data_IF_117737770487
#
_entry.id   IF_117737770487
#
_cell.length_a   1.000
_cell.length_b   1.000
_cell.length_c   1.000
_cell.angle_alpha   90.00
_cell.angle_beta   90.00
_cell.angle_gamma   90.00
#
_symmetry.space_group_name_H-M   'P 1'
#
loop_
_entity.id
_entity.type
_entity.pdbx_description
1 polymer ?
#
# COMPACT_ATOMS: atom_id res chain seq x y z
N UNK A 1 2.74 15.06 0.52
CA UNK A 1 3.32 14.52 2.25
C UNK A 1 3.10 12.69 1.31
N UNK A 2 3.99 11.86 1.72
CA UNK A 2 4.56 10.49 1.49
C UNK A 2 4.09 9.63 2.21
N UNK A 3 2.85 9.16 1.80
CA UNK A 3 1.95 7.66 2.52
C UNK A 3 2.83 6.20 2.53
N UNK A 4 3.59 5.58 3.53
CA UNK A 4 3.67 4.48 3.19
C UNK A 4 2.53 3.47 3.73
N UNK A 5 2.31 2.18 3.04
CA UNK A 5 1.07 1.33 3.55
C UNK A 5 2.11 0.02 3.93
N UNK A 6 2.12 -0.55 5.03
CA UNK A 6 2.63 -2.06 4.73
C UNK A 6 1.70 -3.32 5.28
N UNK A 7 1.73 -3.87 4.28
CA UNK A 7 0.41 -5.07 4.58
C UNK A 7 1.62 -6.74 4.87
N UNK A 8 1.14 -7.19 6.06
CA UNK A 8 2.07 -8.68 5.85
C UNK A 8 1.28 -9.99 5.71
N UNK A 9 1.65 -11.10 4.23
CA UNK A 9 1.57 -11.95 4.24
C UNK A 9 2.25 -13.03 4.79
N UNK A 10 1.74 -13.87 5.09
CA UNK A 10 1.94 -15.65 5.95
C UNK A 10 1.73 -16.38 4.68
N UNK A 11 3.38 -17.09 4.39
CA UNK A 11 3.27 -17.54 3.29
C UNK A 11 3.55 -19.50 4.15
N UNK A 12 3.25 -20.73 3.69
CA UNK A 12 3.16 -21.76 4.23
C UNK A 12 3.28 -22.74 3.27
N UNK A 13 4.43 -23.83 3.36
CA UNK A 13 4.97 -24.98 2.46
C UNK A 13 4.70 -25.79 3.39
N UNK A 14 4.65 -27.24 2.93
CA UNK A 14 4.54 -28.42 3.59
C UNK A 14 5.03 -29.46 2.44
N UNK A 15 5.98 -29.73 2.94
CA UNK A 15 6.58 -30.62 2.27
C UNK A 15 7.14 -32.18 2.45
N UNK A 16 7.26 -33.48 2.15
CA UNK A 16 7.41 -34.83 2.53
C UNK A 16 8.51 -35.44 2.09
N UNK A 17 10.04 -35.00 2.72
CA UNK A 17 10.96 -35.53 2.08
C UNK A 17 11.72 -36.77 2.38
N UNK A 18 11.98 -38.11 1.83
CA UNK A 18 12.62 -38.99 2.16
C UNK A 18 14.48 -38.53 1.79
N UNK A 19 14.57 -38.95 3.13
CA UNK A 19 16.37 -38.70 3.32
C UNK A 19 17.31 -40.16 3.02
N UNK A 20 18.32 -40.54 1.88
CA UNK A 20 18.63 -41.49 1.67
C UNK A 20 19.81 -42.00 3.27
N UNK A 21 19.78 -43.36 3.24
CA UNK A 21 20.79 -43.61 4.79
C UNK A 21 22.21 -42.71 4.36
N UNK A 22 22.77 -42.16 5.59
CA UNK A 22 24.28 -41.36 5.07
C UNK A 22 23.97 -40.29 4.18
N UNK A 23 22.88 -39.58 4.52
CA UNK A 23 23.12 -38.35 3.24
C UNK A 23 22.29 -36.91 4.22
N UNK A 24 22.22 -35.59 3.92
CA UNK A 24 21.53 -34.92 4.63
C UNK A 24 21.13 -33.85 3.13
N UNK A 25 19.88 -33.77 4.00
CA UNK A 25 19.20 -33.03 2.54
C UNK A 25 19.15 -31.58 3.36
N UNK A 26 18.71 -30.61 2.39
CA UNK A 26 19.32 -28.91 2.74
C UNK A 26 17.35 -28.63 1.93
N UNK A 27 16.69 -28.37 2.69
CA UNK A 27 15.60 -27.82 1.99
C UNK A 27 15.91 -25.94 1.75
N UNK A 28 15.89 -25.16 1.08
CA UNK A 28 16.03 -24.58 1.38
C UNK A 28 14.04 -23.55 0.79
N UNK A 29 13.62 -22.55 1.53
CA UNK A 29 12.50 -21.68 0.60
C UNK A 29 12.92 -20.29 0.28
N UNK A 30 12.79 -20.59 -1.04
CA UNK A 30 12.80 -19.13 -1.51
C UNK A 30 11.81 -18.48 -1.80
N UNK A 31 11.87 -16.76 -1.58
CA UNK A 31 10.36 -16.27 -1.66
C UNK A 31 11.00 -15.06 -3.11
N UNK A 32 10.31 -15.10 -3.88
CA UNK A 32 10.77 -14.27 -5.36
C UNK A 32 9.55 -12.89 -5.00
N UNK A 33 10.32 -11.84 -4.63
CA UNK A 33 9.87 -10.74 -4.85
C UNK A 33 9.81 -9.76 -6.07
N UNK A 34 9.25 -9.12 -5.92
CA UNK A 34 8.92 -7.93 -7.58
C UNK A 34 8.63 -6.59 -6.99
N UNK A 35 9.43 -5.42 -7.62
CA UNK A 35 8.80 -4.20 -6.94
C UNK A 35 8.13 -3.16 -8.54
N UNK A 36 7.43 -2.36 -7.98
CA UNK A 36 6.51 -1.61 -9.05
C UNK A 36 6.23 -0.63 -9.14
N UNK A 37 6.54 0.81 -10.12
CA UNK A 37 6.62 1.89 -9.65
C UNK A 37 5.76 2.56 -10.98
N UNK A 38 4.83 3.09 -10.51
CA UNK A 38 3.81 3.86 -11.79
C UNK A 38 3.56 5.12 -11.35
N UNK A 39 3.10 5.88 -12.62
CA UNK A 39 2.37 7.23 -12.60
C UNK A 39 0.98 6.66 -12.43
N UNK A 40 0.26 7.41 -11.43
CA UNK A 40 -1.26 6.58 -11.26
C UNK A 40 -1.75 8.23 -11.49
N UNK A 41 -3.06 8.47 -12.09
CA UNK A 41 -4.34 9.85 -11.88
C UNK A 41 -5.61 8.86 -11.48
N UNK A 42 -6.15 10.15 -10.51
CA UNK A 42 -7.25 9.44 -10.13
C UNK A 42 -8.22 10.44 -10.18
N UNK A 43 -9.66 10.38 -11.02
CA UNK A 43 -10.58 11.36 -11.27
C UNK A 43 -11.29 11.04 -9.96
N UNK A 44 -11.53 12.55 -9.48
CA UNK A 44 -12.90 12.64 -8.34
C UNK A 44 -13.75 13.41 -8.47
N UNK A 45 -14.98 13.17 -8.67
CA UNK A 45 -16.32 13.89 -8.82
C UNK A 45 -16.97 14.17 -7.50
N UNK A 46 -16.99 15.10 -7.62
CA UNK A 46 -18.25 15.51 -6.23
C UNK A 46 -19.63 16.33 -6.37
N UNK A 47 -20.77 15.67 -6.59
CA UNK A 47 -22.04 16.08 -6.50
C UNK A 47 -22.55 16.25 -5.22
N UNK A 48 -23.80 17.27 -5.21
CA UNK A 48 -24.50 17.54 -4.00
C UNK A 48 -24.19 18.70 -3.50
N UNK A 49 -25.10 19.12 -2.42
CA UNK A 49 -25.29 20.18 -1.72
C UNK A 49 -24.50 20.52 -0.33
N UNK A 50 -23.69 21.21 -0.23
CA UNK A 50 -22.45 21.87 0.87
C UNK A 50 -23.47 22.66 1.81
N UNK A 51 -23.56 22.45 3.16
CA UNK A 51 -24.04 23.48 4.14
C UNK A 51 -22.45 23.57 4.97
N UNK A 52 -22.49 24.85 5.22
CA UNK A 52 -21.41 25.20 6.36
C UNK A 52 -22.08 26.53 7.10
N UNK A 53 -21.12 26.68 8.27
CA UNK A 53 -21.32 27.12 9.30
C UNK A 53 -20.04 28.38 9.60
N UNK A 54 -20.29 29.65 9.25
CA UNK A 54 -18.68 30.30 9.33
C UNK A 54 -18.80 30.92 10.68
N UNK A 55 -17.93 30.44 11.80
CA UNK A 55 -17.91 31.10 12.92
C UNK A 55 -16.76 32.02 12.89
N UNK A 56 -16.67 33.05 14.08
CA UNK A 56 -15.73 33.87 14.60
C UNK A 56 -14.74 32.90 14.93
N UNK A 57 -13.22 33.11 14.86
CA UNK A 57 -12.37 31.89 15.51
C UNK A 57 -12.04 32.03 16.82
N UNK A 58 -12.18 33.54 17.52
CA UNK A 58 -11.94 34.17 18.87
C UNK A 58 -13.11 33.48 19.82
N UNK A 59 -14.62 33.08 19.43
CA UNK A 59 -15.65 33.21 20.18
C UNK A 59 -16.50 32.04 19.59
N UNK A 60 -16.40 31.41 18.58
CA UNK A 60 -17.25 30.70 18.10
C UNK A 60 -18.58 31.72 17.72
N UNK A 61 -18.62 32.78 17.40
CA UNK A 61 -19.83 33.16 17.33
C UNK A 61 -20.37 33.23 16.10
N UNK A 62 -21.61 32.80 15.54
CA UNK A 62 -22.05 32.58 14.44
C UNK A 62 -21.61 33.74 13.32
N UNK A 63 -21.40 33.55 12.25
CA UNK A 63 -21.19 35.02 11.26
C UNK A 63 -22.46 35.13 10.26
N UNK A 64 -21.98 33.60 9.81
CA UNK A 64 -22.95 33.32 7.78
C UNK A 64 -23.17 31.86 7.92
N UNK A 65 -23.95 31.35 7.37
CA UNK A 65 -24.85 29.85 6.76
C UNK A 65 -24.41 30.04 5.21
N UNK A 66 -23.67 29.31 4.50
CA UNK A 66 -23.58 29.17 3.47
C UNK A 66 -24.18 27.21 3.33
N UNK A 67 -25.04 27.42 2.37
CA UNK A 67 -25.94 26.72 1.76
C UNK A 67 -26.17 26.56 0.06
N UNK A 68 -25.66 25.41 -0.41
CA UNK A 68 -25.99 25.50 -2.08
C UNK A 68 -25.57 24.24 -2.16
N UNK A 69 -26.07 24.19 -3.75
CA UNK A 69 -25.33 23.56 -4.91
C UNK A 69 -23.53 23.43 -5.08
N UNK A 70 -22.72 22.31 -4.96
CA UNK A 70 -21.14 22.63 -5.23
C UNK A 70 -21.08 23.04 -6.46
N UNK A 71 -21.26 22.23 -7.59
CA UNK A 71 -21.03 23.18 -8.53
C UNK A 71 -21.02 24.20 -8.77
N UNK A 72 -22.26 24.72 -8.43
CA UNK A 72 -22.66 26.28 -8.23
C UNK A 72 -21.70 26.90 -7.58
N UNK A 73 -21.41 26.53 -6.20
CA UNK A 73 -20.17 27.33 -5.52
C UNK A 73 -18.71 27.39 -5.83
N UNK A 74 -18.75 26.15 -6.45
CA UNK A 74 -17.39 26.28 -6.96
C UNK A 74 -17.29 26.74 -8.48
N UNK A 75 -18.00 26.52 -9.20
CA UNK A 75 -18.43 27.65 -10.49
C UNK A 75 -18.52 29.05 -10.22
N UNK A 76 -18.99 29.33 -8.77
CA UNK A 76 -18.48 31.27 -8.33
C UNK A 76 -16.97 30.85 -7.95
N UNK A 77 -16.60 30.71 -7.19
CA UNK A 77 -15.29 30.72 -6.79
C UNK A 77 -14.20 30.72 -8.46
N UNK A 78 -14.19 29.74 -9.08
CA UNK A 78 -13.51 30.03 -10.67
C UNK A 78 -13.66 31.26 -10.84
N UNK A 79 -14.29 31.91 -10.66
CA UNK A 79 -14.87 33.12 -11.59
C UNK A 79 -13.97 34.38 -10.79
N UNK A 80 -13.60 33.87 -9.72
CA UNK A 80 -12.71 35.09 -9.01
C UNK A 80 -10.95 34.85 -8.91
N UNK A 81 -10.98 33.81 -10.33
CA UNK A 81 -9.44 33.10 -10.31
C UNK A 81 -9.05 32.17 -8.84
N UNK A 82 -9.57 31.29 -8.38
CA UNK A 82 -9.03 30.69 -7.18
C UNK A 82 -9.03 29.08 -7.96
N UNK A 83 -9.17 28.52 -8.67
CA UNK A 83 -8.66 27.21 -8.89
C UNK A 83 -8.62 26.98 -10.62
N UNK A 84 -7.73 26.42 -10.90
CA UNK A 84 -7.34 25.92 -12.16
C UNK A 84 -7.01 24.33 -12.04
N UNK A 85 -7.32 23.47 -11.39
CA UNK A 85 -7.50 22.18 -10.58
C UNK A 85 -9.16 21.13 -10.90
N UNK A 86 -10.00 22.59 -11.02
CA UNK A 86 -11.20 21.44 -10.72
C UNK A 86 -11.96 22.01 -12.42
N UNK A 87 -12.67 21.67 -12.35
CA UNK A 87 -13.68 21.81 -13.96
C UNK A 87 -15.06 21.37 -13.57
N UNK A 88 -16.18 22.08 -14.09
CA UNK A 88 -17.35 21.64 -13.82
C UNK A 88 -17.84 20.49 -15.13
N UNK A 89 -18.25 19.46 -14.49
CA UNK A 89 -18.88 18.48 -15.33
C UNK A 89 -19.83 18.33 -15.31
N UNK A 90 -20.52 18.04 -16.70
CA UNK A 90 -22.33 17.66 -16.57
C UNK A 90 -23.30 18.92 -15.76
N UNK A 91 -22.78 19.48 -16.18
CA UNK A 91 -23.75 20.77 -15.13
C UNK A 91 -23.69 20.81 -13.40
N UNK A 92 -23.84 19.76 -12.81
CA UNK A 92 -23.80 19.51 -11.86
C UNK A 92 -22.74 18.55 -10.48
N UNK A 93 -21.76 18.31 -11.51
CA UNK A 93 -20.97 17.49 -11.10
C UNK A 93 -19.13 18.80 -11.01
N UNK A 94 -18.87 19.07 -10.07
CA UNK A 94 -17.44 18.85 -9.98
C UNK A 94 -16.27 18.27 -9.98
N UNK A 95 -15.57 18.07 -11.07
CA UNK A 95 -14.42 17.06 -11.43
C UNK A 95 -13.19 17.93 -11.56
N UNK A 96 -12.05 16.53 -10.81
CA UNK A 96 -10.61 17.22 -10.41
C UNK A 96 -10.33 16.22 -10.98
N UNK A 97 -8.89 15.86 -11.83
CA UNK A 97 -7.72 14.85 -11.83
C UNK A 97 -6.81 15.27 -10.39
N UNK A 98 -6.64 13.91 -10.37
CA UNK A 98 -5.47 14.18 -9.49
C UNK A 98 -3.94 13.26 -9.57
N UNK A 99 -2.79 13.57 -10.21
CA UNK A 99 -1.71 13.00 -10.56
C UNK A 99 -0.62 11.97 -9.52
N UNK A 100 -0.96 11.46 -9.31
CA UNK A 100 0.16 10.60 -8.04
C UNK A 100 1.39 9.67 -8.44
N UNK A 101 2.22 9.25 -8.06
CA UNK A 101 3.15 8.26 -8.01
C UNK A 101 3.14 7.11 -7.40
N UNK A 102 3.41 6.09 -7.51
CA UNK A 102 3.62 4.73 -6.23
C UNK A 102 4.59 4.01 -6.48
N UNK A 103 5.00 3.43 -5.34
CA UNK A 103 6.13 2.48 -5.30
C UNK A 103 6.06 1.46 -4.56
N UNK A 104 5.91 0.44 -4.82
CA UNK A 104 5.40 -0.97 -3.85
C UNK A 104 6.57 -2.08 -4.59
N UNK A 105 6.87 -2.79 -3.12
CA UNK A 105 7.46 -4.08 -3.57
C UNK A 105 6.31 -5.29 -2.73
N UNK A 106 6.28 -6.26 -3.45
CA UNK A 106 5.60 -7.43 -3.15
C UNK A 106 6.09 -9.11 -3.97
N UNK A 107 5.69 -10.13 -2.83
CA UNK A 107 5.85 -11.40 -2.78
C UNK A 107 5.16 -12.20 -4.38
N UNK A 108 5.34 -12.73 -4.78
CA UNK A 108 4.97 -13.08 -6.53
C UNK A 108 4.95 -14.62 -6.26
N UNK A 109 5.98 -15.06 -5.75
CA UNK A 109 6.26 -16.44 -5.50
C UNK A 109 6.45 -17.32 -4.60
N UNK A 110 6.33 -18.51 -4.06
CA UNK A 110 7.28 -19.22 -3.12
C UNK A 110 7.86 -20.58 -3.40
N UNK A 111 9.16 -20.97 -3.67
CA UNK A 111 9.89 -22.24 -3.92
C UNK A 111 10.48 -23.00 -2.79
N UNK A 112 10.30 -23.95 -2.63
CA UNK A 112 11.11 -24.96 -1.77
C UNK A 112 12.13 -25.98 -2.75
N UNK A 113 13.50 -25.23 -2.61
CA UNK A 113 13.83 -26.00 -3.05
C UNK A 113 14.86 -27.40 -1.93
N UNK A 114 15.13 -28.60 -2.45
CA UNK A 114 15.57 -29.74 -2.07
C UNK A 114 16.76 -30.17 -2.60
N UNK A 115 18.00 -30.04 -1.74
CA UNK A 115 19.08 -30.43 -2.43
C UNK A 115 19.27 -32.11 -1.27
N UNK A 116 20.73 -33.12 -1.85
CA UNK A 116 20.62 -33.93 -1.16
C UNK A 116 22.39 -34.71 -1.02
N UNK A 117 23.24 -34.71 -0.34
CA UNK A 117 24.72 -34.55 -0.21
C UNK A 117 24.38 -36.03 0.44
N UNK A 118 25.39 -36.55 0.31
CA UNK A 118 26.29 -37.95 0.96
C UNK A 118 27.38 -37.22 2.23
N UNK A 119 26.85 -37.62 2.79
CA UNK A 119 28.33 -37.23 4.10
C UNK A 119 28.97 -38.19 4.12
N UNK A 120 29.95 -37.36 3.67
CA UNK A 120 32.09 -37.84 3.63
C UNK A 120 32.01 -38.16 4.95
N UNK A 121 32.49 -39.45 5.15
CA UNK A 121 32.96 -39.78 6.89
C UNK A 121 34.68 -39.07 7.10
N UNK A 122 34.94 -37.83 7.26
CA UNK A 122 35.18 -36.98 7.89
C UNK A 122 35.15 -35.46 7.72
N UNK A 123 35.12 -34.61 9.46
CA UNK A 123 34.46 -33.54 9.85
C UNK A 123 33.17 -33.08 10.28
N UNK A 124 32.48 -34.01 11.24
CA UNK A 124 31.61 -33.68 11.62
C UNK A 124 31.81 -32.40 13.00
N UNK A 125 31.75 -30.87 12.48
CA UNK A 125 31.44 -30.25 13.57
C UNK A 125 29.68 -29.71 13.44
N UNK A 126 29.51 -29.79 15.17
CA UNK A 126 27.78 -30.23 14.64
C UNK A 126 27.24 -28.70 14.06
N UNK A 127 26.42 -29.05 13.80
CA UNK A 127 25.14 -27.44 13.01
C UNK A 127 25.31 -26.50 14.00
N UNK A 128 25.83 -25.36 14.54
CA UNK A 128 25.52 -24.05 15.20
C UNK A 128 23.92 -23.94 14.67
N UNK A 129 23.25 -24.37 15.68
CA UNK A 129 21.65 -23.97 15.25
C UNK A 129 21.36 -22.42 15.63
N UNK A 130 21.55 -21.55 14.64
CA UNK A 130 21.10 -20.19 15.02
C UNK A 130 19.72 -20.12 15.31
N UNK A 131 19.04 -20.54 16.36
CA UNK A 131 17.22 -20.57 16.56
C UNK A 131 17.72 -18.68 16.22
N UNK A 132 16.98 -18.25 15.43
CA UNK A 132 16.72 -17.31 14.99
C UNK A 132 15.01 -17.19 15.80
N UNK A 133 14.96 -16.22 17.21
CA UNK A 133 14.25 -16.08 18.24
C UNK A 133 13.62 -14.56 17.16
N UNK A 134 12.54 -14.80 16.86
CA UNK A 134 11.77 -13.57 16.64
C UNK A 134 11.63 -12.59 17.43
N UNK A 135 12.13 -11.75 17.68
CA UNK A 135 11.74 -10.69 18.94
C UNK A 135 10.52 -10.13 18.51
N UNK A 136 9.61 -10.53 19.47
CA UNK A 136 8.78 -9.77 19.85
C UNK A 136 8.36 -8.73 20.41
N UNK A 137 7.88 -7.73 19.30
CA UNK A 137 8.15 -6.39 19.87
C UNK A 137 6.21 -5.89 19.47
#
# INVERSE_FOLDING_TARGET
>A
QDSTIETVMTWSADSNIRVAPHSRANAELVITEEEYSADFQVEVRFSGRISAAICRRDNHAYVKFIDGDIARIFQEGMKTGSSSQFEIFENSTVRTIMSGKCAFRFGVEQHVTVEQDRLTSSAEQPPRYHAIIPNSH
#
